data_IF_567374509894
#
_entry.id   IF_567374509894
#
_cell.length_a   1.000
_cell.length_b   1.000
_cell.length_c   1.000
_cell.angle_alpha   90.00
_cell.angle_beta   90.00
_cell.angle_gamma   90.00
#
_symmetry.space_group_name_H-M   'P 1'
#
loop_
_entity.id
_entity.type
_entity.pdbx_description
1 polymer ?
#
# COMPACT_ATOMS: atom_id res chain seq x y z
N UNK A 1 28.01 0.52 3.64
CA UNK A 1 27.01 -0.43 3.50
C UNK A 1 26.26 0.28 1.55
N UNK A 2 26.21 -0.92 1.20
CA UNK A 2 25.74 -0.75 -0.12
C UNK A 2 23.95 -1.08 -0.30
N UNK A 3 23.39 -0.10 -1.47
CA UNK A 3 22.08 0.14 -1.64
C UNK A 3 22.05 -1.27 -2.33
N UNK A 4 21.25 -2.32 -1.83
CA UNK A 4 20.45 -3.65 -2.59
C UNK A 4 19.09 -2.90 -3.38
N UNK A 5 18.82 -3.10 -4.46
CA UNK A 5 17.46 -3.15 -4.91
C UNK A 5 16.60 -4.01 -4.94
N UNK A 6 16.10 -4.13 -4.73
CA UNK A 6 14.75 -5.47 -4.91
C UNK A 6 13.39 -4.98 -5.02
N UNK A 7 12.42 -6.18 -5.90
CA UNK A 7 11.10 -5.56 -5.85
C UNK A 7 10.34 -5.56 -4.75
N UNK A 8 8.82 -4.89 -4.34
CA UNK A 8 8.04 -5.14 -3.26
C UNK A 8 7.00 -5.61 -4.03
N UNK A 9 6.35 -6.58 -3.65
CA UNK A 9 6.26 -7.58 -1.81
C UNK A 9 7.81 -7.98 -2.62
N UNK A 10 8.71 -8.13 -0.84
CA UNK A 10 9.95 -9.31 -0.72
C UNK A 10 9.57 -10.43 -1.44
N UNK A 11 10.74 -11.05 -2.33
CA UNK A 11 9.91 -12.30 -3.60
C UNK A 11 11.28 -13.04 -3.44
N UNK A 12 11.39 -13.97 -4.64
CA UNK A 12 12.15 -15.27 -4.50
C UNK A 12 13.18 -14.26 -5.28
N UNK A 13 13.06 -13.33 -6.34
CA UNK A 13 14.08 -12.47 -6.38
C UNK A 13 15.05 -11.43 -5.75
N UNK A 14 14.21 -11.16 -4.94
CA UNK A 14 14.64 -10.43 -3.34
C UNK A 14 15.92 -11.02 -2.86
N UNK A 15 15.33 -12.26 -2.68
CA UNK A 15 16.34 -13.51 -2.19
C UNK A 15 17.43 -13.70 -2.92
N UNK A 16 18.08 -13.60 -4.02
CA UNK A 16 18.83 -13.66 -5.09
C UNK A 16 19.72 -12.68 -4.81
N UNK A 17 18.84 -11.25 -5.13
CA UNK A 17 19.80 -9.68 -4.78
C UNK A 17 20.06 -9.52 -3.62
N UNK A 18 19.17 -10.16 -2.57
CA UNK A 18 20.07 -9.91 -1.24
C UNK A 18 21.10 -10.89 -0.87
N UNK A 19 21.45 -12.28 -1.37
CA UNK A 19 22.15 -13.33 -1.02
C UNK A 19 22.81 -13.77 -1.71
N UNK A 20 22.82 -13.22 -2.85
CA UNK A 20 23.95 -13.94 -4.10
C UNK A 20 22.96 -14.98 -5.00
N UNK A 21 23.06 -15.13 -6.13
CA UNK A 21 22.45 -16.18 -6.95
C UNK A 21 22.20 -17.71 -6.06
N UNK A 22 23.10 -17.92 -5.74
CA UNK A 22 23.04 -19.66 -5.21
C UNK A 22 22.45 -19.57 -3.79
N UNK A 23 22.75 -18.85 -2.91
CA UNK A 23 22.36 -18.96 -1.74
C UNK A 23 20.92 -18.25 -1.05
N UNK A 24 20.37 -17.14 -2.49
CA UNK A 24 19.27 -16.46 -2.33
C UNK A 24 18.52 -18.05 -3.00
N UNK A 25 18.59 -18.83 -3.79
CA UNK A 25 18.13 -20.16 -4.68
C UNK A 25 17.63 -20.98 -3.48
N UNK A 26 18.80 -21.40 -2.90
CA UNK A 26 18.49 -22.34 -1.76
C UNK A 26 17.48 -21.97 -0.60
N UNK A 27 17.74 -21.02 -0.50
CA UNK A 27 16.91 -20.13 0.93
C UNK A 27 15.70 -19.49 0.06
N UNK A 28 15.04 -19.68 -1.05
CA UNK A 28 14.39 -20.13 -1.24
C UNK A 28 13.39 -21.59 -1.86
N UNK A 29 14.00 -22.73 -2.01
CA UNK A 29 13.68 -23.79 -2.28
C UNK A 29 13.14 -24.10 -0.50
N UNK A 30 13.90 -23.93 0.05
CA UNK A 30 13.41 -24.21 1.30
C UNK A 30 12.25 -23.13 2.16
N UNK A 31 12.46 -22.11 1.57
CA UNK A 31 10.57 -21.93 2.01
C UNK A 31 9.94 -22.06 1.05
N UNK A 32 9.83 -22.30 -0.37
CA UNK A 32 8.69 -23.48 -1.29
C UNK A 32 8.61 -24.47 -0.57
N UNK A 33 9.70 -25.32 -0.06
CA UNK A 33 8.96 -26.24 0.55
C UNK A 33 8.28 -26.42 1.83
N UNK A 34 8.69 -25.60 2.69
CA UNK A 34 7.86 -25.07 4.01
C UNK A 34 6.53 -25.18 3.23
N UNK A 35 6.15 -23.42 2.64
CA UNK A 35 4.85 -22.72 2.47
C UNK A 35 4.27 -23.23 0.91
N UNK A 36 4.92 -23.78 0.23
CA UNK A 36 4.45 -24.04 -1.14
C UNK A 36 4.47 -22.85 -2.40
N UNK A 37 4.29 -22.72 -3.62
CA UNK A 37 4.27 -22.15 -4.59
C UNK A 37 3.29 -20.73 -4.57
N UNK A 38 3.75 -19.74 -4.92
CA UNK A 38 2.52 -18.55 -5.20
C UNK A 38 1.78 -18.42 -3.85
N UNK A 39 2.67 -18.20 -2.19
CA UNK A 39 2.39 -18.26 -1.24
C UNK A 39 2.57 -16.98 -0.72
N UNK A 40 2.27 -15.72 -0.65
CA UNK A 40 2.10 -14.87 0.77
C UNK A 40 2.10 -15.49 1.56
N UNK A 41 3.58 -14.83 2.39
CA UNK A 41 3.50 -15.17 4.28
C UNK A 41 3.42 -13.78 4.46
N UNK A 42 3.41 -13.76 5.97
CA UNK A 42 3.12 -12.56 6.09
C UNK A 42 4.49 -12.88 6.84
N UNK A 43 5.28 -11.56 7.28
CA UNK A 43 6.71 -11.22 8.33
C UNK A 43 7.05 -11.95 9.48
N UNK A 44 5.87 -11.73 10.58
CA UNK A 44 5.00 -12.29 11.96
C UNK A 44 5.53 -13.72 11.57
N UNK A 45 4.60 -14.35 10.85
CA UNK A 45 4.92 -15.98 10.80
C UNK A 45 5.81 -16.25 9.99
N UNK A 46 6.65 -16.01 9.47
CA UNK A 46 7.96 -16.17 9.15
C UNK A 46 9.15 -16.60 10.05
N UNK A 47 9.11 -14.99 11.11
CA UNK A 47 9.87 -15.52 12.70
C UNK A 47 9.36 -15.74 13.29
N UNK A 48 8.18 -17.03 13.25
CA UNK A 48 7.63 -17.61 14.25
C UNK A 48 8.24 -19.05 13.67
N UNK A 49 8.67 -19.18 12.35
CA UNK A 49 9.20 -20.91 12.00
C UNK A 49 9.92 -21.28 13.04
N UNK A 50 9.64 -22.59 13.21
CA UNK A 50 10.30 -23.43 14.02
C UNK A 50 11.93 -23.61 13.31
N UNK A 51 12.30 -23.77 12.08
CA UNK A 51 13.27 -23.80 11.23
C UNK A 51 14.19 -22.50 11.70
N UNK A 52 15.28 -22.55 12.49
CA UNK A 52 15.91 -20.98 12.59
C UNK A 52 16.44 -20.86 11.75
N UNK A 53 16.89 -21.19 10.35
CA UNK A 53 17.16 -20.57 9.22
C UNK A 53 16.00 -19.74 8.74
N UNK A 54 15.41 -20.38 8.43
CA UNK A 54 13.58 -19.75 8.10
C UNK A 54 13.27 -18.48 9.12
N UNK A 55 13.40 -18.62 10.18
CA UNK A 55 13.68 -17.77 11.05
C UNK A 55 14.27 -16.40 11.57
N UNK A 56 15.94 -17.12 10.94
CA UNK A 56 17.16 -15.47 11.07
C UNK A 56 16.83 -14.89 9.37
N UNK A 57 16.52 -15.70 8.69
CA UNK A 57 16.11 -15.24 7.03
C UNK A 57 14.60 -13.84 7.26
N UNK A 58 13.82 -14.59 7.67
CA UNK A 58 12.90 -13.50 8.05
C UNK A 58 13.39 -12.08 9.26
N UNK A 59 13.86 -12.22 10.22
CA UNK A 59 14.69 -11.31 10.96
C UNK A 59 15.29 -10.84 9.91
N UNK A 60 16.17 -11.29 9.04
CA UNK A 60 16.90 -10.20 8.04
C UNK A 60 15.57 -9.18 7.49
N UNK A 61 14.84 -9.93 6.66
CA UNK A 61 13.85 -8.95 5.68
C UNK A 61 13.18 -8.35 6.91
N UNK A 62 12.81 -8.82 8.17
CA UNK A 62 12.34 -7.91 8.98
C UNK A 62 12.84 -6.12 9.54
N UNK A 63 14.14 -6.01 9.77
CA UNK A 63 14.79 -5.17 9.79
C UNK A 63 15.29 -4.18 9.03
N UNK A 64 15.41 -5.62 7.47
CA UNK A 64 16.25 -4.41 6.52
C UNK A 64 15.20 -3.40 5.37
N UNK A 65 13.68 -4.43 5.82
CA UNK A 65 12.33 -3.90 4.91
C UNK A 65 11.57 -3.37 5.95
N UNK A 66 10.97 -4.29 6.51
CA UNK A 66 9.55 -3.65 7.82
C UNK A 66 10.03 -2.81 8.21
N UNK A 67 10.76 -2.92 9.55
CA UNK A 67 11.12 -1.99 10.76
C UNK A 67 11.15 -0.58 9.67
N UNK A 68 12.03 -0.59 8.61
CA UNK A 68 12.14 0.86 8.12
C UNK A 68 11.08 1.67 7.35
N UNK A 69 10.81 0.52 6.74
CA UNK A 69 9.21 1.10 5.86
C UNK A 69 8.43 1.39 7.13
N UNK A 70 8.15 0.87 8.24
CA UNK A 70 6.87 1.07 9.01
C UNK A 70 7.32 2.04 9.75
N UNK A 71 8.63 2.36 10.45
CA UNK A 71 8.74 3.43 11.08
C UNK A 71 8.90 4.56 10.19
N UNK A 72 9.02 4.62 8.93
CA UNK A 72 8.93 5.54 8.06
C UNK A 72 7.62 6.40 7.62
N UNK A 73 6.73 5.08 7.68
CA UNK A 73 5.27 5.59 6.92
C UNK A 73 4.48 5.68 8.75
N UNK A 74 4.84 5.50 9.49
CA UNK A 74 3.68 5.22 10.76
C UNK A 74 4.67 5.71 11.97
N UNK A 75 5.63 6.61 11.90
CA UNK A 75 6.67 6.33 12.84
C UNK A 75 6.48 5.78 14.35
N UNK A 76 6.42 4.45 14.62
CA UNK A 76 6.33 3.54 15.13
C UNK A 76 6.54 1.78 14.51
N UNK A 77 7.01 1.17 15.59
CA UNK A 77 7.70 0.15 15.31
C UNK A 77 6.48 -0.78 14.39
N UNK A 78 6.97 -2.41 13.88
CA UNK A 78 5.71 -3.23 13.63
C UNK A 78 5.04 -3.72 14.55
N UNK A 79 5.70 -4.08 15.82
CA UNK A 79 5.09 -4.28 16.83
C UNK A 79 3.79 -3.52 17.66
N UNK A 80 4.13 -2.32 17.54
CA UNK A 80 3.33 -1.35 17.72
C UNK A 80 2.01 -1.10 17.25
N UNK A 81 1.88 -1.12 16.22
CA UNK A 81 0.72 -1.31 15.25
C UNK A 81 0.24 -2.39 14.89
N UNK A 82 -1.24 -2.03 14.46
CA UNK A 82 -2.59 -3.50 14.13
C UNK A 82 -0.99 -4.63 13.42
N UNK A 83 -1.27 -5.85 13.72
CA UNK A 83 -0.96 -6.35 12.84
C UNK A 83 -1.07 -6.82 11.31
N UNK A 84 -2.38 -7.00 11.37
CA UNK A 84 -3.04 -6.79 9.86
C UNK A 84 -2.60 -5.03 8.88
N UNK A 85 -1.78 -4.72 9.58
CA UNK A 85 -1.02 -3.60 8.74
C UNK A 85 0.13 -3.85 8.13
N UNK A 86 1.06 -4.37 9.34
CA UNK A 86 2.50 -5.45 8.01
C UNK A 86 2.01 -6.43 7.18
N UNK A 87 0.91 -6.66 7.59
CA UNK A 87 0.09 -8.23 6.38
C UNK A 87 -0.15 -7.35 5.30
N UNK A 88 -0.46 -6.64 5.11
CA UNK A 88 -0.54 -5.68 3.50
C UNK A 88 0.53 -6.08 2.54
N UNK A 89 1.68 -6.27 3.22
CA UNK A 89 3.07 -6.58 2.60
C UNK A 89 3.87 -7.42 2.64
N UNK A 90 3.08 -8.84 2.43
CA UNK A 90 3.50 -10.06 2.42
C UNK A 90 5.20 -10.15 1.72
N UNK A 91 5.97 -10.82 2.49
CA UNK A 91 6.91 -12.27 1.37
C UNK A 91 6.12 -12.96 0.48
N UNK A 92 6.17 -12.78 -0.74
CA UNK A 92 5.49 -13.33 -1.88
C UNK A 92 6.14 -15.03 -2.07
N UNK A 93 6.32 -16.12 -2.25
CA UNK A 93 6.86 -17.23 -2.50
C UNK A 93 6.75 -16.98 -4.13
N UNK A 94 7.00 -16.44 -4.78
CA UNK A 94 6.63 -16.30 -6.07
C UNK A 94 8.37 -15.72 -6.94
N UNK A 95 8.27 -15.67 -8.27
CA UNK A 95 9.57 -14.79 -9.13
C UNK A 95 8.30 -13.40 -9.79
N UNK A 96 7.11 -13.67 -9.43
CA UNK A 96 6.22 -11.93 -9.74
C UNK A 96 6.58 -11.22 -9.24
N UNK A 97 6.67 -9.68 -9.95
CA UNK A 97 7.47 -8.39 -9.30
C UNK A 97 6.29 -8.17 -8.93
N UNK A 98 5.28 -8.05 -9.74
CA UNK A 98 3.86 -7.35 -9.60
C UNK A 98 3.56 -6.92 -8.12
N UNK A 99 3.29 -5.92 -7.93
CA UNK A 99 2.38 -5.52 -6.98
C UNK A 99 1.06 -6.16 -6.94
N UNK A 100 0.47 -6.25 -7.82
CA UNK A 100 -0.65 -6.92 -8.02
C UNK A 100 -1.08 -7.98 -9.13
N UNK A 101 -1.21 -9.10 -8.09
CA UNK A 101 -1.40 -10.38 -8.81
C UNK A 101 -3.10 -10.52 -9.96
N UNK A 102 -3.65 -9.26 -9.99
CA UNK A 102 -5.40 -9.67 -10.81
C UNK A 102 -5.17 -9.83 -11.95
N UNK A 103 -5.99 -10.81 -12.39
CA UNK A 103 -6.08 -11.09 -13.99
C UNK A 103 -6.47 -10.06 -14.36
N UNK A 104 -7.38 -9.05 -14.29
CA UNK A 104 -7.70 -7.78 -15.01
C UNK A 104 -7.54 -6.89 -14.11
N UNK A 105 -6.30 -6.20 -14.87
CA UNK A 105 -5.84 -4.64 -14.12
C UNK A 105 -5.73 -4.01 -15.62
N UNK A 106 -6.41 -2.35 -15.12
CA UNK A 106 -6.24 -1.13 -15.61
C UNK A 106 -6.96 -0.13 -15.61
N UNK A 107 -6.81 1.43 -16.17
CA UNK A 107 -6.95 2.25 -15.91
C UNK A 107 -7.99 2.14 -17.01
N UNK A 108 -9.56 3.60 -16.34
CA UNK A 108 -10.85 3.62 -16.97
C UNK A 108 -10.10 4.65 -18.09
N UNK A 109 -10.55 4.61 -19.24
CA UNK A 109 -10.13 5.19 -20.58
C UNK A 109 -10.18 7.23 -20.28
N UNK A 110 -11.52 6.83 -19.75
CA UNK A 110 -12.07 8.36 -19.67
C UNK A 110 -11.89 8.84 -18.48
N UNK A 111 -10.68 8.25 -17.89
CA UNK A 111 -10.73 8.71 -15.87
C UNK A 111 -12.11 8.01 -15.32
N UNK A 112 -11.82 8.48 -13.97
CA UNK A 112 -12.22 8.06 -13.19
C UNK A 112 -14.18 8.49 -12.75
N UNK A 113 -13.93 9.31 -13.08
CA UNK A 113 -15.72 10.45 -12.79
C UNK A 113 -16.53 9.86 -14.16
N UNK A 114 -16.16 9.42 -15.01
CA UNK A 114 -17.20 9.08 -15.92
C UNK A 114 -17.91 7.76 -16.17
N UNK A 115 -16.95 7.21 -14.80
CA UNK A 115 -16.98 5.53 -14.73
C UNK A 115 -17.69 5.30 -13.32
N UNK A 116 -17.74 6.29 -12.48
CA UNK A 116 -18.60 6.47 -11.38
C UNK A 116 -20.25 6.99 -11.74
N UNK A 117 -20.05 8.06 -12.49
CA UNK A 117 -21.29 8.60 -13.30
C UNK A 117 -22.16 7.38 -13.73
N UNK A 118 -21.73 6.50 -14.67
CA UNK A 118 -22.22 5.67 -15.43
C UNK A 118 -22.65 4.54 -14.36
N UNK A 119 -22.03 4.07 -13.48
CA UNK A 119 -21.68 3.29 -12.32
C UNK A 119 -23.09 3.59 -11.12
N UNK A 120 -23.97 5.00 -11.30
CA UNK A 120 -24.49 5.94 -10.04
C UNK A 120 -25.91 6.16 -11.20
N UNK A 121 -26.00 6.06 -12.81
CA UNK A 121 -26.81 6.28 -13.25
C UNK A 121 -28.07 5.17 -13.37
N UNK A 122 -28.83 5.24 -12.59
CA UNK A 122 -30.23 4.18 -12.17
C UNK A 122 -31.39 4.84 -11.40
N UNK A 123 -31.88 4.43 -11.53
CA UNK A 123 -33.38 5.24 -11.49
C UNK A 123 -33.65 5.18 -9.50
N UNK A 124 -33.15 4.16 -9.08
CA UNK A 124 -33.03 3.86 -7.82
C UNK A 124 -31.77 4.62 -7.03
N UNK A 125 -30.76 5.68 -7.51
CA UNK A 125 -29.64 6.16 -6.80
C UNK A 125 -29.89 7.09 -6.97
N UNK A 126 -30.02 8.15 -5.73
CA UNK A 126 -30.00 9.71 -6.08
C UNK A 126 -28.88 10.30 -5.60
N UNK A 127 -27.94 10.81 -5.99
CA UNK A 127 -26.32 11.34 -6.04
C UNK A 127 -26.69 13.05 -5.65
N UNK A 128 -26.13 13.48 -3.94
CA UNK A 128 -26.06 14.57 -3.95
C UNK A 128 -25.00 14.83 -3.62
N UNK A 129 -24.44 16.10 -4.79
CA UNK A 129 -23.34 16.51 -4.41
C UNK A 129 -23.18 17.43 -3.75
N UNK A 130 -21.74 18.49 -2.97
CA UNK A 130 -21.34 19.54 -2.47
C UNK A 130 -22.67 19.50 -0.65
N UNK A 131 -22.47 18.01 -0.50
CA UNK A 131 -23.67 17.90 0.61
C UNK A 131 -22.73 17.07 1.64
N UNK A 132 -22.45 17.71 2.88
CA UNK A 132 -21.82 16.59 3.96
C UNK A 132 -22.96 16.06 4.94
N UNK A 133 -22.87 14.58 4.82
CA UNK A 133 -23.90 13.80 4.95
C UNK A 133 -23.84 14.42 6.76
N UNK A 134 -23.26 14.71 7.69
CA UNK A 134 -23.47 15.19 8.92
C UNK A 134 -24.33 16.55 8.92
N UNK A 135 -24.55 17.63 7.69
CA UNK A 135 -25.62 18.26 7.89
C UNK A 135 -27.02 17.53 7.96
N UNK A 136 -27.11 16.09 7.51
CA UNK A 136 -28.67 15.53 7.60
C UNK A 136 -28.25 14.71 8.18
N UNK A 137 -27.50 14.03 8.92
CA UNK A 137 -27.96 13.02 9.85
C UNK A 137 -28.08 13.28 11.21
N UNK A 138 -28.69 13.12 11.85
CA UNK A 138 -28.78 13.31 13.42
C UNK A 138 -28.49 11.67 14.14
N UNK A 139 -27.69 11.33 14.88
CA UNK A 139 -27.35 10.03 15.70
C UNK A 139 -27.57 10.56 17.16
N UNK A 140 -27.66 11.63 17.82
CA UNK A 140 -27.68 12.01 18.72
C UNK A 140 -28.71 11.29 19.82
N UNK A 141 -30.20 10.86 19.18
CA UNK A 141 -31.35 10.62 19.87
C UNK A 141 -31.38 9.19 19.89
N UNK A 142 -30.55 8.34 19.85
CA UNK A 142 -30.46 6.72 19.88
C UNK A 142 -31.74 6.08 18.62
N UNK A 143 -32.23 6.93 18.42
CA UNK A 143 -32.68 6.64 16.54
C UNK A 143 -32.00 7.53 15.53
N UNK A 144 -31.82 7.05 14.16
CA UNK A 144 -31.36 7.38 13.04
C UNK A 144 -32.59 8.45 12.58
N UNK A 145 -32.01 9.98 12.14
CA UNK A 145 -32.95 11.46 11.63
C UNK A 145 -32.10 11.66 10.50
N UNK A 146 -32.97 11.86 9.18
CA UNK A 146 -32.31 12.36 8.40
C UNK A 146 -33.00 13.17 7.67
N UNK A 147 -32.66 14.48 7.83
CA UNK A 147 -32.99 15.53 7.34
C UNK A 147 -34.06 15.74 8.50
N UNK A 148 -33.82 15.68 9.49
CA UNK A 148 -35.41 15.37 10.81
C UNK A 148 -36.04 14.62 10.71
N UNK A 149 -36.42 13.68 9.92
CA UNK A 149 -37.51 12.34 10.18
C UNK A 149 -36.68 11.02 10.45
N UNK A 150 -37.26 10.29 10.73
CA UNK A 150 -37.06 8.71 11.44
C UNK A 150 -36.69 8.28 10.20
N UNK A 151 -35.27 7.61 10.10
CA UNK A 151 -34.39 7.11 8.76
C UNK A 151 -34.61 5.54 9.46
N UNK A 152 -35.04 4.32 9.05
CA UNK A 152 -35.13 2.78 8.92
C UNK A 152 -34.24 1.97 8.70
N UNK A 153 -33.35 2.77 7.27
CA UNK A 153 -32.52 2.11 6.51
C UNK A 153 -30.87 1.88 6.80
N UNK A 154 -30.16 1.18 5.97
CA UNK A 154 -28.75 1.27 6.38
C UNK A 154 -28.04 2.65 6.30
N UNK A 155 -27.46 2.92 7.24
CA UNK A 155 -26.44 4.18 6.92
C UNK A 155 -24.95 3.55 6.75
N UNK A 156 -24.29 3.47 5.44
CA UNK A 156 -22.80 3.53 4.90
C UNK A 156 -22.14 4.89 5.13
N UNK A 157 -21.38 5.33 6.35
CA UNK A 157 -20.73 6.16 6.35
C UNK A 157 -19.06 6.00 5.91
N UNK A 158 -18.68 6.62 5.22
CA UNK A 158 -17.60 6.42 4.87
C UNK A 158 -16.28 7.51 4.92
N UNK A 159 -16.79 8.58 5.51
CA UNK A 159 -16.41 9.98 6.50
C UNK A 159 -15.28 9.64 7.59
N UNK A 160 -15.13 10.48 8.22
CA UNK A 160 -14.06 10.08 9.47
C UNK A 160 -15.24 10.01 10.59
N UNK A 161 -15.02 9.15 11.29
CA UNK A 161 -15.78 8.25 12.10
C UNK A 161 -16.14 9.09 13.35
N UNK A 162 -15.01 9.75 14.07
CA UNK A 162 -14.88 10.65 15.02
C UNK A 162 -15.06 12.09 14.66
N UNK A 163 -15.10 12.71 13.35
CA UNK A 163 -16.09 13.89 12.90
C UNK A 163 -17.36 13.88 13.13
N UNK A 164 -17.67 11.80 12.62
CA UNK A 164 -19.30 11.91 12.28
C UNK A 164 -20.07 12.30 13.90
N UNK A 165 -19.07 11.36 15.30
CA UNK A 165 -19.62 11.94 16.40
C UNK A 165 -18.99 13.07 17.12
N UNK A 166 -19.34 14.13 16.34
CA UNK A 166 -18.54 15.70 17.02
C UNK A 166 -17.60 15.55 17.97
N UNK A 167 -16.68 14.87 17.36
CA UNK A 167 -15.10 14.60 18.13
C UNK A 167 -14.99 14.62 19.90
N UNK A 168 -16.27 13.87 20.18
CA UNK A 168 -16.86 13.67 21.66
C UNK A 168 -15.71 13.22 22.55
N UNK A 169 -14.84 12.17 21.84
CA UNK A 169 -13.37 11.61 22.71
C UNK A 169 -12.22 12.13 22.43
N UNK A 170 -12.17 12.70 21.36
CA UNK A 170 -10.94 13.76 20.55
C UNK A 170 -10.70 13.08 18.75
N UNK A 171 -10.11 13.93 18.62
CA UNK A 171 -9.05 13.42 17.06
C UNK A 171 -8.63 11.88 17.44
N UNK A 172 -9.06 11.00 16.02
CA UNK A 172 -8.22 9.83 16.27
C UNK A 172 -6.73 10.11 15.54
N UNK A 173 -5.77 9.85 15.70
CA UNK A 173 -4.77 10.09 14.93
C UNK A 173 -4.91 9.58 13.26
N UNK A 174 -4.63 10.60 12.52
CA UNK A 174 -4.07 10.34 11.25
C UNK A 174 -3.17 10.81 10.86
N UNK A 175 -2.48 10.00 9.63
CA UNK A 175 -1.20 10.24 8.66
C UNK A 175 -1.58 11.19 7.45
N UNK A 176 -0.97 12.19 7.47
CA UNK A 176 -1.09 13.33 6.35
C UNK A 176 -0.04 13.02 5.15
N UNK A 177 0.28 13.08 4.24
CA UNK A 177 0.37 12.85 2.94
C UNK A 177 0.82 14.18 2.90
N UNK A 178 1.93 14.89 2.47
CA UNK A 178 2.19 15.87 1.32
C UNK A 178 2.91 15.51 0.34
N UNK A 179 2.30 16.17 -0.81
CA UNK A 179 2.42 15.34 -2.12
C UNK A 179 3.52 16.76 -2.49
N UNK A 180 4.92 16.34 -3.31
CA UNK A 180 5.45 17.00 -4.15
C UNK A 180 5.24 17.04 -5.59
N UNK A 181 5.35 17.90 -6.79
CA UNK A 181 4.86 17.51 -8.10
C UNK A 181 5.67 17.72 -8.59
N UNK A 182 6.99 17.26 -9.45
CA UNK A 182 8.02 17.20 -10.41
C UNK A 182 7.46 17.34 -11.33
N UNK A 183 7.76 18.23 -12.29
CA UNK A 183 7.37 17.75 -13.86
C UNK A 183 8.63 18.07 -14.70
N UNK A 184 8.86 17.21 -15.38
CA UNK A 184 9.98 17.47 -16.31
C UNK A 184 9.68 17.40 -18.02
N UNK A 185 10.44 18.30 -18.46
CA UNK A 185 10.50 17.74 -19.88
C UNK A 185 12.05 17.09 -20.12
N UNK A 186 11.84 16.33 -21.07
CA UNK A 186 12.81 15.50 -21.72
C UNK A 186 13.43 16.25 -22.24
N UNK A 187 13.08 17.41 -23.10
CA UNK A 187 13.96 18.12 -24.08
C UNK A 187 14.34 19.53 -23.17
N UNK A 188 14.18 19.63 -22.15
CA UNK A 188 14.59 20.63 -21.67
C UNK A 188 15.92 20.22 -20.43
N UNK A 189 16.55 19.26 -20.43
CA UNK A 189 16.98 19.01 -19.48
C UNK A 189 18.51 19.18 -19.84
N UNK A 190 19.47 19.83 -19.41
CA UNK A 190 20.85 20.01 -19.53
C UNK A 190 21.30 18.82 -18.93
N UNK A 191 22.14 18.32 -19.06
CA UNK A 191 22.86 16.98 -18.95
C UNK A 191 23.31 16.72 -17.20
N UNK A 192 22.48 17.23 -16.38
CA UNK A 192 23.01 17.12 -15.07
C UNK A 192 22.53 15.77 -14.53
N UNK A 193 23.36 15.13 -13.75
CA UNK A 193 23.14 13.85 -13.51
C UNK A 193 22.12 13.78 -12.55
N UNK A 194 21.25 12.50 -12.36
CA UNK A 194 19.79 12.78 -11.61
C UNK A 194 21.12 12.24 -10.22
N UNK A 195 20.19 12.78 -8.46
CA UNK A 195 21.04 12.19 -7.50
C UNK A 195 21.51 11.42 -7.43
N UNK A 196 20.90 9.94 -8.25
CA UNK A 196 21.58 9.18 -8.33
C UNK A 196 22.13 8.46 -9.88
N UNK A 197 23.47 8.25 -9.76
CA UNK A 197 24.29 8.52 -11.11
C UNK A 197 24.64 7.77 -12.18
N UNK A 198 23.08 6.62 -12.17
CA UNK A 198 23.03 5.69 -12.39
C UNK A 198 22.29 5.52 -14.24
N UNK A 199 21.52 6.96 -14.25
CA UNK A 199 20.87 6.56 -15.10
C UNK A 199 20.99 8.10 -15.88
N UNK A 200 21.11 8.34 -17.30
CA UNK A 200 20.64 9.78 -18.44
C UNK A 200 19.11 9.16 -18.42
N UNK A 201 18.53 10.32 -18.25
CA UNK A 201 17.34 10.71 -18.55
C UNK A 201 17.45 10.89 -20.71
N UNK A 202 16.87 9.97 -21.38
CA UNK A 202 16.89 10.01 -22.77
C UNK A 202 15.39 10.62 -23.08
N UNK A 203 15.57 11.22 -24.32
CA UNK A 203 14.54 11.66 -24.89
C UNK A 203 13.32 10.49 -25.09
N UNK A 204 12.14 10.48 -24.31
CA UNK A 204 11.19 9.48 -24.28
C UNK A 204 11.29 8.49 -22.94
N UNK A 205 12.03 8.70 -22.70
CA UNK A 205 12.73 7.64 -21.28
C UNK A 205 11.72 8.44 -19.98
N UNK A 206 11.16 7.20 -19.11
CA UNK A 206 10.61 7.57 -17.62
C UNK A 206 11.55 8.33 -17.03
N UNK A 207 10.78 9.23 -16.17
CA UNK A 207 11.48 9.57 -15.13
C UNK A 207 12.77 8.71 -14.10
N UNK A 208 12.35 7.83 -13.50
CA UNK A 208 12.99 6.66 -13.03
C UNK A 208 12.32 5.24 -13.75
N UNK A 209 13.41 4.29 -13.58
CA UNK A 209 12.99 3.25 -13.95
C UNK A 209 12.20 1.98 -13.28
N UNK A 210 11.35 2.91 -12.33
CA UNK A 210 10.12 2.02 -11.14
C UNK A 210 9.25 2.54 -11.45
N UNK A 211 7.12 2.46 -11.59
CA UNK A 211 6.74 3.34 -11.23
C UNK A 211 6.56 3.61 -9.49
N UNK A 212 7.43 3.24 -8.62
CA UNK A 212 7.22 3.66 -7.17
C UNK A 212 8.80 3.04 -7.16
N UNK A 213 9.36 4.01 -5.78
CA UNK A 213 10.79 4.27 -5.70
C UNK A 213 10.47 4.47 -3.81
N UNK A 214 10.81 3.88 -3.40
CA UNK A 214 10.57 3.91 -1.59
C UNK A 214 12.28 4.05 -1.36
N UNK A 215 12.82 5.06 -0.56
CA UNK A 215 14.02 5.91 0.07
C UNK A 215 14.22 5.46 1.36
#
# INVERSE_FOLDING_TARGET
>A
GGRIQYPVPFNLNSLEAAFGPQEGARLGEKLLAAYGPEKKVTILELRQHPDPEISALADYVYDHVFVRYTMKQWGQTPEEIDPNTTARVPVFLSRDCRYFQDAYQGMPVEGYTPMFERMLDHPNITVALNTDARDRLDLSGGEILLDGAPFRGLVLYTGAVDELFGLVYGRLPYRTLDFVYETWQARSRPEEPWPDEAHPLRVGDFYQSHATVNY
#
